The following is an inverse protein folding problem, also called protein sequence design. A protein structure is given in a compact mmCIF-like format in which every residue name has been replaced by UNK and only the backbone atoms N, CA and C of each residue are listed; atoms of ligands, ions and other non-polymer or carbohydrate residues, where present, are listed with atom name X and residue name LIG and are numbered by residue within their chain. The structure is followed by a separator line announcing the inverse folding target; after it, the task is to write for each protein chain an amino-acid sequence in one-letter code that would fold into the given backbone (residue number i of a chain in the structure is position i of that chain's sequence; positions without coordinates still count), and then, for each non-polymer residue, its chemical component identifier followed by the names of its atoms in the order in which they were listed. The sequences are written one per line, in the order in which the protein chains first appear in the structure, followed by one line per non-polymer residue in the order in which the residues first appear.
data_IF_038948244017
#
_entry.id   IF_038948244017
#
_cell.length_a   1.000
_cell.length_b   1.000
_cell.length_c   1.000
_cell.angle_alpha   90.00
_cell.angle_beta   90.00
_cell.angle_gamma   90.00
#
_symmetry.space_group_name_H-M   'P 1'
#
loop_
_entity.id
_entity.type
_entity.pdbx_description
1 polymer ?
#
# COMPACT_ATOMS: atom_id res chain seq x y z
N UNK A 1 -12.59 -13.88 -22.14
CA UNK A 1 -10.99 -13.38 -21.14
C UNK A 1 -9.66 -14.61 -21.85
N UNK A 2 -8.73 -14.15 -21.80
CA UNK A 2 -7.53 -14.57 -21.73
C UNK A 2 -7.14 -16.36 -21.52
N UNK A 3 -7.88 -16.27 -20.06
CA UNK A 3 -8.02 -17.38 -19.22
C UNK A 3 -8.82 -18.47 -19.37
N UNK A 4 -9.94 -18.23 -19.93
CA UNK A 4 -11.32 -19.08 -20.17
C UNK A 4 -11.37 -19.83 -19.17
N UNK A 5 -11.78 -18.91 -17.97
CA UNK A 5 -11.41 -19.35 -16.26
C UNK A 5 -12.77 -20.60 -16.13
N UNK A 6 -12.93 -21.94 -15.83
CA UNK A 6 -13.32 -22.71 -15.42
C UNK A 6 -14.83 -21.98 -14.50
N UNK A 7 -14.24 -21.48 -13.58
CA UNK A 7 -15.35 -21.36 -12.36
C UNK A 7 -15.81 -19.74 -12.52
N UNK A 8 -17.31 -19.48 -12.37
CA UNK A 8 -17.55 -18.21 -12.32
C UNK A 8 -17.08 -16.89 -11.03
N UNK A 9 -16.39 -17.96 -10.21
CA UNK A 9 -15.98 -16.87 -8.80
C UNK A 9 -14.68 -16.59 -9.18
N UNK A 10 -13.80 -17.23 -10.53
CA UNK A 10 -12.86 -16.77 -10.93
C UNK A 10 -12.47 -15.42 -12.20
N UNK A 11 -13.59 -15.15 -12.48
CA UNK A 11 -14.42 -13.73 -12.95
C UNK A 11 -14.57 -12.94 -12.12
N UNK A 12 -14.75 -12.49 -10.93
CA UNK A 12 -14.67 -11.71 -9.87
C UNK A 12 -13.35 -11.30 -9.29
N UNK A 13 -13.37 -10.01 -9.33
CA UNK A 13 -12.04 -9.17 -9.17
C UNK A 13 -12.39 -8.88 -7.64
N UNK A 14 -11.35 -9.58 -6.95
CA UNK A 14 -11.24 -9.04 -5.55
C UNK A 14 -9.64 -8.46 -5.06
N UNK A 15 -9.93 -7.13 -4.80
CA UNK A 15 -8.25 -6.37 -4.64
C UNK A 15 -8.80 -6.21 -3.07
N UNK A 16 -6.82 -6.33 -2.86
CA UNK A 16 -6.55 -5.33 -2.15
C UNK A 16 -6.24 -4.03 -2.15
N UNK A 17 -6.35 -3.11 -2.01
CA UNK A 17 -5.24 -1.69 -1.61
C UNK A 17 -4.64 -1.24 -0.78
N UNK A 18 -3.51 -0.76 -1.28
CA UNK A 18 -3.01 0.26 -0.02
C UNK A 18 -2.60 1.16 -0.22
N UNK A 19 -2.68 2.58 0.65
CA UNK A 19 -2.30 3.71 -0.03
C UNK A 19 -0.55 4.09 0.04
N UNK A 20 -0.77 4.88 -0.44
CA UNK A 20 0.32 5.03 -1.37
C UNK A 20 1.56 5.56 -0.06
N UNK A 21 2.94 4.75 0.06
CA UNK A 21 3.66 5.74 1.26
C UNK A 21 4.84 6.40 0.47
N UNK A 22 4.71 6.28 -0.91
CA UNK A 22 5.76 7.29 -1.70
C UNK A 22 4.77 8.58 -2.02
N UNK A 23 3.91 8.73 -1.44
CA UNK A 23 3.04 10.33 -1.59
C UNK A 23 3.10 11.00 -0.15
N UNK A 24 4.29 10.21 0.76
CA UNK A 24 4.15 10.58 2.23
C UNK A 24 5.66 11.05 1.88
N UNK A 25 5.36 12.31 3.27
CA UNK A 25 6.84 13.01 3.52
C UNK A 25 7.21 12.84 4.77
N UNK A 26 8.47 13.16 4.87
CA UNK A 26 9.18 13.11 6.42
C UNK A 26 9.07 14.67 6.96
N UNK A 27 9.09 15.61 6.32
CA UNK A 27 8.46 16.99 6.53
C UNK A 27 7.01 17.01 7.02
N UNK A 28 6.96 17.87 7.57
CA UNK A 28 5.52 18.54 8.36
C UNK A 28 4.68 16.74 8.42
N UNK A 29 4.79 15.75 9.14
CA UNK A 29 4.37 14.37 9.26
C UNK A 29 2.62 14.52 9.48
N UNK A 30 2.45 14.95 9.69
CA UNK A 30 0.95 15.43 10.09
C UNK A 30 -0.23 15.48 8.92
N UNK A 31 0.46 15.74 8.28
CA UNK A 31 0.07 16.63 6.77
C UNK A 31 -0.08 15.06 6.10
N UNK A 32 0.27 13.92 6.45
CA UNK A 32 0.34 12.51 5.93
C UNK A 32 -1.07 11.98 6.11
N UNK A 33 -1.27 12.10 7.43
CA UNK A 33 -2.31 11.82 8.06
C UNK A 33 -3.62 12.34 6.73
N UNK A 34 -4.07 13.54 6.46
CA UNK A 34 -5.11 14.14 5.24
C UNK A 34 -4.33 13.08 3.81
N UNK A 35 -2.96 13.17 3.89
CA UNK A 35 -2.75 12.62 2.53
C UNK A 35 -3.19 10.87 2.41
N UNK A 36 -2.90 9.95 3.36
CA UNK A 36 -3.51 8.75 3.45
C UNK A 36 -5.32 8.85 3.53
N UNK A 37 -5.93 9.77 4.71
CA UNK A 37 -7.38 9.46 4.56
C UNK A 37 -7.78 9.83 3.12
N UNK A 38 -7.14 10.54 1.75
CA UNK A 38 -7.59 10.69 0.78
C UNK A 38 -7.78 9.81 -0.36
N UNK A 39 -5.91 9.38 0.06
CA UNK A 39 -6.37 8.00 -0.77
C UNK A 39 -6.75 6.78 -0.14
N UNK A 40 -7.22 6.70 1.09
CA UNK A 40 -8.31 5.87 1.71
C UNK A 40 -9.70 5.71 1.02
N UNK A 41 -9.76 7.22 1.13
CA UNK A 41 -11.32 7.59 0.78
C UNK A 41 -11.49 7.12 -0.76
N UNK A 42 -10.39 7.52 -1.76
CA UNK A 42 -10.30 7.04 -3.54
C UNK A 42 -10.12 5.51 -3.57
N UNK A 43 -9.69 4.97 -2.82
CA UNK A 43 -9.76 3.31 -2.49
C UNK A 43 -11.39 2.81 -2.51
N UNK A 44 -11.92 3.55 -1.29
CA UNK A 44 -13.52 2.90 -1.10
C UNK A 44 -14.40 3.12 -1.90
N UNK A 45 -13.92 4.66 -3.00
CA UNK A 45 -15.04 4.75 -3.78
C UNK A 45 -14.88 4.27 -5.13
N UNK A 46 -13.25 3.07 -5.18
CA UNK A 46 -12.89 2.28 -6.08
C UNK A 46 -13.19 1.07 -5.82
N UNK A 47 -14.47 0.73 -4.88
CA UNK A 47 -14.73 -0.53 -4.22
C UNK A 47 -13.54 -1.64 -4.36
N UNK A 48 -12.75 -1.27 -3.10
CA UNK A 48 -11.40 -2.19 -2.82
C UNK A 48 -12.68 -2.76 -2.00
N UNK A 49 -11.93 -4.29 -1.92
CA UNK A 49 -12.33 -6.02 -0.66
C UNK A 49 -11.72 -5.12 0.39
N UNK A 50 -10.73 -4.55 0.77
CA UNK A 50 -9.88 -4.64 1.80
C UNK A 50 -8.83 -3.55 1.48
N UNK A 51 -8.07 -2.80 2.85
CA UNK A 51 -7.42 -1.45 2.64
C UNK A 51 -7.02 -1.74 4.05
N UNK A 52 -5.52 -1.43 3.62
CA UNK A 52 -4.13 -1.34 4.26
C UNK A 52 -4.37 0.71 3.92
N UNK A 53 -3.66 1.20 5.35
CA UNK A 53 -3.65 2.68 5.37
C UNK A 53 -2.46 2.91 6.50
N UNK A 54 -1.58 3.47 5.42
CA UNK A 54 -0.46 3.73 5.83
C UNK A 54 -0.27 5.01 7.47
N UNK A 55 0.80 4.66 8.34
CA UNK A 55 0.81 5.73 9.34
C UNK A 55 1.40 6.86 8.96
N UNK A 56 0.98 7.91 9.87
CA UNK A 56 1.77 9.64 9.37
C UNK A 56 2.87 9.05 9.24
N UNK A 57 3.96 8.42 10.17
CA UNK A 57 5.40 8.23 10.14
C UNK A 57 6.23 7.29 8.74
N UNK A 58 5.62 6.76 8.28
CA UNK A 58 5.72 6.07 7.31
C UNK A 58 6.58 6.39 6.62
N UNK A 59 6.89 7.35 6.19
CA UNK A 59 8.32 8.39 5.76
C UNK A 59 9.88 8.24 5.73
N UNK A 60 9.66 8.05 7.78
CA UNK A 60 10.72 8.33 8.68
C UNK A 60 10.85 7.18 9.35
N UNK A 61 9.98 5.85 9.77
CA UNK A 61 10.39 4.98 10.31
C UNK A 61 8.92 4.23 10.97
N UNK A 62 9.47 2.75 11.62
CA UNK A 62 8.15 2.12 11.56
C UNK A 62 7.02 2.66 12.50
N UNK A 63 6.21 2.26 12.31
CA UNK A 63 4.96 2.92 12.97
C UNK A 63 4.68 2.74 14.42
N UNK A 64 4.72 4.06 15.51
CA UNK A 64 4.32 3.77 16.97
C UNK A 64 3.19 3.17 17.09
N UNK A 65 3.01 2.49 18.19
CA UNK A 65 1.20 2.30 18.55
C UNK A 65 0.39 3.50 18.72
N UNK A 66 0.41 4.59 18.32
CA UNK A 66 -0.34 5.95 18.26
C UNK A 66 -0.40 6.73 16.61
N UNK A 67 0.97 6.20 15.77
CA UNK A 67 0.41 6.31 14.95
C UNK A 67 -0.58 4.85 14.37
N UNK A 68 -0.24 3.94 14.18
CA UNK A 68 -0.75 2.69 13.98
C UNK A 68 -2.34 3.13 13.92
N UNK A 69 -2.72 3.46 15.20
CA UNK A 69 -4.13 4.03 16.22
C UNK A 69 -4.74 4.84 15.16
N UNK A 70 -3.87 6.40 14.69
CA UNK A 70 -4.58 6.84 14.01
C UNK A 70 -5.18 5.90 12.35
N UNK A 71 -4.54 5.49 12.11
CA UNK A 71 -3.87 4.35 10.40
C UNK A 71 -5.31 3.74 10.47
N UNK A 72 -5.30 3.38 11.28
CA UNK A 72 -6.78 2.15 12.16
C UNK A 72 -8.11 3.04 11.84
N UNK A 73 -7.83 4.22 12.63
CA UNK A 73 -9.58 4.98 12.99
C UNK A 73 -9.33 5.98 11.59
N UNK A 74 -8.59 6.02 10.91
CA UNK A 74 -9.05 6.35 9.48
C UNK A 74 -9.84 6.06 8.71
N UNK A 75 -9.56 4.18 8.52
CA UNK A 75 -10.43 3.54 8.22
C UNK A 75 -11.89 3.51 8.51
N UNK A 76 -12.24 3.48 10.06
CA UNK A 76 -13.00 3.13 10.86
C UNK A 76 -14.13 4.85 10.89
N UNK A 77 -13.25 6.00 10.55
CA UNK A 77 -13.93 7.27 10.23
C UNK A 77 -14.67 6.93 8.86
N UNK A 78 -14.06 6.95 7.59
CA UNK A 78 -14.53 6.37 6.61
C UNK A 78 -15.66 5.72 6.41
N UNK A 79 -15.50 4.18 7.22
CA UNK A 79 -16.37 3.55 7.28
C UNK A 79 -18.37 3.88 8.18
N UNK A 80 -17.74 4.72 9.42
CA UNK A 80 -18.56 4.74 10.06
C UNK A 80 -19.13 6.42 10.12
N UNK A 81 -18.71 7.27 9.85
CA UNK A 81 -19.30 8.43 9.82
C UNK A 81 -18.78 9.26 8.53
N UNK A 82 -18.53 9.01 7.35
CA UNK A 82 -18.87 9.43 5.91
C UNK A 82 -19.65 8.91 4.98
N UNK A 83 -20.71 8.00 5.14
CA UNK A 83 -21.66 7.45 4.93
C UNK A 83 -21.66 6.90 3.36
N UNK A 84 -19.64 6.75 3.41
CA UNK A 84 -19.39 5.90 1.88
C UNK A 84 -19.93 4.59 1.62
N UNK A 85 -20.16 4.04 2.85
CA UNK A 85 -21.03 2.64 2.92
C UNK A 85 -22.41 2.21 2.47
N UNK A 86 -22.88 3.26 2.45
CA UNK A 86 -24.64 3.82 2.33
C UNK A 86 -24.43 3.61 0.75
N UNK A 87 -24.13 3.22 0.04
CA UNK A 87 -23.88 3.68 -1.53
C UNK A 87 -22.64 2.85 -2.87
N UNK A 88 -23.47 1.85 -3.07
CA UNK A 88 -22.58 1.13 -3.94
C UNK A 88 -22.49 1.30 -5.53
N UNK A 89 -21.21 1.39 -5.84
CA UNK A 89 -20.66 1.84 -6.87
C UNK A 89 -20.76 3.86 -6.46
N UNK A 90 -20.57 4.35 -6.08
CA UNK A 90 -20.84 6.02 -6.30
C UNK A 90 -20.74 6.57 -7.32
N UNK A 91 -19.00 5.96 -7.40
CA UNK A 91 -18.52 6.15 -9.40
C UNK A 91 -18.79 6.03 -10.51
N UNK A 92 -19.94 5.09 -10.58
CA UNK A 92 -20.07 4.27 -11.87
C UNK A 92 -20.88 5.18 -12.57
N UNK A 93 -20.64 4.77 -14.02
CA UNK A 93 -21.75 5.79 -14.74
C UNK A 93 -21.10 7.81 -14.52
N UNK A 94 -20.12 7.89 -14.10
CA UNK A 94 -19.38 9.10 -14.94
C UNK A 94 -18.66 9.32 -15.46
N UNK A 95 -18.86 9.68 -16.54
CA UNK A 95 -18.02 9.78 -17.77
C UNK A 95 -16.29 9.62 -18.07
N UNK A 96 -16.25 11.47 -16.42
CA UNK A 96 -14.94 11.42 -16.64
C UNK A 96 -14.22 10.31 -16.17
N UNK A 97 -15.00 9.55 -15.48
CA UNK A 97 -14.17 8.11 -14.42
C UNK A 97 -13.79 7.36 -15.22
N UNK A 98 -14.99 6.79 -16.11
CA UNK A 98 -15.24 5.80 -17.11
C UNK A 98 -13.73 5.95 -18.28
N UNK A 99 -13.96 7.63 -18.77
CA UNK A 99 -12.72 7.36 -19.87
C UNK A 99 -11.20 7.64 -19.26
N UNK A 100 -11.37 8.00 -18.08
CA UNK A 100 -9.55 7.76 -17.13
C UNK A 100 -9.68 6.77 -17.27
N UNK A 101 -10.78 5.96 -16.43
CA UNK A 101 -10.42 4.13 -16.26
C UNK A 101 -10.00 3.54 -17.76
N UNK A 102 -10.54 3.46 -18.86
CA UNK A 102 -10.35 3.58 -19.56
C UNK A 102 -8.99 3.60 -20.41
N UNK A 103 -8.25 4.74 -19.96
CA UNK A 103 -7.33 5.48 -20.68
C UNK A 103 -6.31 4.71 -19.90
N UNK A 104 -6.43 4.39 -18.37
CA UNK A 104 -5.05 3.40 -17.64
C UNK A 104 -5.42 1.97 -18.41
N UNK A 105 -6.04 1.29 -18.65
CA UNK A 105 -6.67 0.73 -18.84
C UNK A 105 -5.46 0.05 -20.32
N UNK A 106 -5.85 1.25 -21.12
CA UNK A 106 -5.29 0.84 -22.54
C UNK A 106 -3.60 1.41 -22.29
N UNK A 107 -3.16 2.23 -21.56
CA UNK A 107 -1.60 2.19 -21.06
C UNK A 107 -1.15 1.21 -20.84
N UNK A 108 -1.89 0.95 -20.00
CA UNK A 108 -1.50 -0.47 -18.63
C UNK A 108 -1.13 -1.67 -20.08
N UNK A 109 -2.01 -1.89 -20.65
CA UNK A 109 -1.90 -2.99 -21.52
C UNK A 109 -0.41 -2.44 -22.46
N UNK A 110 -0.31 -1.71 -22.74
CA UNK A 110 1.17 -1.21 -23.21
C UNK A 110 2.11 -1.80 -22.82
N UNK A 111 2.16 -1.29 -21.62
CA UNK A 111 3.35 -2.08 -20.70
C UNK A 111 3.35 -3.78 -20.39
N UNK A 112 2.16 -4.26 -20.34
CA UNK A 112 2.14 -5.47 -20.18
C UNK A 112 2.51 -6.12 -21.29
N UNK A 113 1.97 -5.72 -23.02
CA UNK A 113 2.38 -6.22 -24.28
C UNK A 113 4.04 -6.07 -24.34
N UNK A 114 4.60 -5.33 -23.68
CA UNK A 114 5.79 -4.87 -24.10
C UNK A 114 6.90 -5.91 -22.85
N UNK A 115 6.30 -6.29 -21.78
CA UNK A 115 6.75 -6.85 -21.20
C UNK A 115 7.11 -8.93 -21.58
N UNK A 116 5.65 -8.89 -22.19
CA UNK A 116 5.81 -9.90 -22.86
C UNK A 116 5.88 -10.74 -23.67
N UNK A 117 6.03 -9.55 -24.90
CA UNK A 117 7.38 -9.37 -26.01
C UNK A 117 8.95 -9.58 -25.67
N UNK A 118 9.10 -9.06 -24.88
CA UNK A 118 10.16 -9.64 -24.25
C UNK A 118 11.23 -11.13 -23.66
N UNK A 119 9.73 -11.37 -23.30
CA UNK A 119 9.95 -13.05 -23.10
C UNK A 119 8.94 -12.84 -21.68
N UNK A 120 8.03 -12.12 -20.93
CA UNK A 120 7.96 -12.26 -19.44
C UNK A 120 8.59 -11.38 -19.17
N UNK A 121 8.11 -11.02 -17.58
CA UNK A 121 8.63 -9.75 -16.57
C UNK A 121 10.42 -10.69 -15.85
N UNK A 122 10.85 -11.88 -16.18
CA UNK A 122 12.23 -12.02 -15.64
C UNK A 122 13.15 -11.80 -16.70
N UNK A 123 12.83 -11.74 -17.62
CA UNK A 123 13.67 -11.19 -18.80
C UNK A 123 13.64 -9.88 -19.26
N UNK A 124 12.33 -9.24 -18.71
CA UNK A 124 12.60 -7.80 -18.77
C UNK A 124 13.30 -7.25 -17.86
N UNK A 125 13.61 -8.07 -16.69
CA UNK A 125 14.19 -7.25 -15.43
C UNK A 125 15.78 -7.89 -15.61
N UNK A 126 15.98 -8.51 -16.24
CA UNK A 126 17.44 -9.16 -16.86
C UNK A 126 18.16 -8.00 -17.72
N UNK A 127 17.21 -7.35 -18.64
CA UNK A 127 17.33 -6.32 -19.87
C UNK A 127 17.12 -4.67 -19.05
N UNK A 128 16.82 -4.98 -17.88
CA UNK A 128 16.71 -3.58 -17.06
C UNK A 128 15.49 -2.97 -17.31
N UNK A 129 14.90 -3.65 -18.20
CA UNK A 129 13.50 -1.94 -18.83
C UNK A 129 12.73 -1.65 -17.16
N UNK A 130 12.19 -2.43 -16.63
CA UNK A 130 11.63 -1.73 -15.28
C UNK A 130 12.20 -0.58 -14.82
N UNK A 131 13.21 -1.25 -14.38
CA UNK A 131 14.54 -0.35 -13.38
C UNK A 131 14.54 0.79 -14.41
N UNK A 132 14.81 1.02 -15.25
CA UNK A 132 15.22 2.03 -16.53
C UNK A 132 13.86 3.13 -16.32
N UNK A 133 12.69 2.59 -16.81
CA UNK A 133 11.53 3.08 -16.55
C UNK A 133 11.34 3.79 -14.91
N UNK A 134 11.64 3.63 -14.05
CA UNK A 134 11.11 3.92 -12.72
C UNK A 134 12.39 4.83 -12.21
N UNK A 135 13.22 4.68 -13.14
CA UNK A 135 14.93 6.13 -12.59
C UNK A 135 14.82 6.92 -13.57
N UNK A 136 13.47 7.14 -14.98
CA UNK A 136 13.11 8.00 -15.71
C UNK A 136 12.05 8.96 -15.26
N UNK A 137 11.28 7.86 -14.62
CA UNK A 137 9.77 8.26 -14.35
C UNK A 137 10.07 9.17 -13.19
N UNK A 138 11.27 8.61 -11.95
CA UNK A 138 11.85 9.89 -10.73
C UNK A 138 12.39 10.69 -11.17
N UNK A 139 12.95 10.87 -12.12
CA UNK A 139 14.16 11.84 -12.52
C UNK A 139 13.08 12.99 -13.50
N UNK A 140 12.04 12.69 -13.90
CA UNK A 140 10.85 13.29 -14.22
C UNK A 140 10.19 14.48 -13.58
N UNK A 141 9.55 13.61 -12.53
CA UNK A 141 8.98 13.94 -10.92
C UNK A 141 9.45 15.09 -10.19
N UNK A 142 10.96 14.83 -10.21
CA UNK A 142 11.78 15.53 -9.48
C UNK A 142 12.10 16.62 -9.99
N UNK A 143 12.47 16.77 -11.29
CA UNK A 143 12.47 18.16 -11.80
C UNK A 143 11.21 18.58 -12.32
N UNK A 144 10.14 18.32 -11.89
CA UNK A 144 8.66 19.21 -12.00
C UNK A 144 8.64 19.46 -10.29
N UNK A 145 9.08 19.01 -9.56
CA UNK A 145 9.29 19.66 -8.01
C UNK A 145 10.13 20.60 -7.75
N UNK A 146 11.25 20.61 -8.24
CA UNK A 146 12.88 21.40 -8.47
C UNK A 146 12.53 22.81 -9.26
N UNK A 147 11.08 22.46 -9.98
CA UNK A 147 11.25 23.65 -10.80
C UNK A 147 9.80 24.25 -9.95
N UNK A 148 9.17 23.69 -9.33
CA UNK A 148 7.76 24.02 -8.80
C UNK A 148 6.68 24.03 -9.68
N UNK A 149 6.79 23.61 -10.80
CA UNK A 149 5.50 22.43 -11.64
C UNK A 149 4.78 21.69 -10.79
N UNK A 150 5.79 21.52 -10.11
CA UNK A 150 4.76 20.27 -8.68
C UNK A 150 4.73 20.59 -7.38
N UNK A 151 3.72 20.99 -6.80
CA UNK A 151 3.33 21.49 -4.93
C UNK A 151 3.48 20.18 -4.65
N UNK A 152 3.95 19.57 -3.08
CA UNK A 152 4.38 19.48 -2.39
C UNK A 152 4.06 20.21 -1.11
N UNK A 153 3.42 20.10 -0.22
CA UNK A 153 3.20 20.95 0.69
C UNK A 153 3.97 20.52 2.01
N UNK A 154 4.28 21.46 2.48
CA UNK A 154 5.52 21.04 3.63
C UNK A 154 6.87 20.68 3.28
N UNK A 155 7.01 20.70 1.56
CA UNK A 155 8.54 20.12 1.84
C UNK A 155 8.65 21.73 0.24
N UNK A 156 8.18 21.70 -0.56
CA UNK A 156 8.30 22.68 -1.83
C UNK A 156 7.53 23.82 -1.55
N UNK A 157 6.64 23.86 -1.07
CA UNK A 157 5.45 24.76 -0.59
C UNK A 157 4.98 24.92 0.72
N UNK A 158 4.55 26.40 0.69
CA UNK A 158 4.27 26.42 2.47
C UNK A 158 4.44 25.92 3.57
N UNK A 159 5.85 25.95 3.17
CA UNK A 159 6.95 25.61 4.48
C UNK A 159 6.28 25.92 5.76
N UNK A 160 6.66 25.66 6.65
CA UNK A 160 6.39 26.02 8.33
C UNK A 160 7.44 26.37 9.03
N UNK A 161 7.65 28.17 9.46
CA UNK A 161 8.66 28.58 9.85
C UNK A 161 8.77 27.85 11.57
N UNK A 162 7.69 27.58 12.40
CA UNK A 162 7.98 27.10 13.38
C UNK A 162 8.65 25.95 13.24
N UNK A 163 9.02 25.24 14.85
CA UNK A 163 10.03 24.21 15.00
C UNK A 163 8.52 23.09 14.98
N UNK A 164 9.06 21.71 13.86
CA UNK A 164 8.33 20.73 13.96
C UNK A 164 8.38 20.16 15.10
N UNK A 165 6.70 19.78 15.53
CA UNK A 165 7.04 18.79 16.69
C UNK A 165 7.26 17.47 16.62
N UNK A 166 8.44 17.20 17.19
CA UNK A 166 8.89 15.96 17.52
C UNK A 166 8.34 14.72 17.95
N UNK A 167 8.09 13.89 16.41
CA UNK A 167 7.54 12.18 16.99
C UNK A 167 8.30 11.54 17.74
N UNK A 168 8.11 11.02 18.42
CA UNK A 168 8.16 9.66 18.81
C UNK A 168 9.02 8.59 17.78
N UNK A 169 9.93 8.30 17.86
CA UNK A 169 10.39 7.08 16.49
C UNK A 169 10.50 6.35 16.70
N UNK A 170 9.66 4.51 16.68
CA UNK A 170 9.86 3.47 17.29
C UNK A 170 11.81 2.93 16.44
N UNK A 171 12.28 3.26 17.54
CA UNK A 171 13.89 2.62 17.51
C UNK A 171 13.88 1.16 18.08
N UNK A 172 14.02 0.07 17.00
CA UNK A 172 13.82 -1.51 17.56
C UNK A 172 15.33 -1.95 17.40
N UNK A 173 15.49 -2.53 18.58
CA UNK A 173 16.53 -3.17 18.78
C UNK A 173 16.59 -4.81 18.53
N UNK A 174 17.09 -4.93 17.44
CA UNK A 174 16.53 -6.34 16.62
C UNK A 174 17.41 -7.12 17.39
N UNK A 175 18.45 -6.78 18.34
CA UNK A 175 19.24 -8.23 18.94
C UNK A 175 17.99 -8.61 19.83
N UNK A 176 17.79 -7.79 20.80
CA UNK A 176 16.77 -7.76 21.59
C UNK A 176 15.27 -8.41 21.04
N UNK A 177 14.76 -7.43 20.11
CA UNK A 177 13.79 -8.71 19.30
C UNK A 177 14.16 -10.23 19.13
N UNK A 178 15.19 -10.56 18.20
CA UNK A 178 15.69 -12.11 18.06
C UNK A 178 15.77 -12.58 19.49
N UNK A 179 16.39 -12.36 20.24
CA UNK A 179 15.93 -12.68 21.72
C UNK A 179 15.10 -12.98 22.64
N UNK A 180 14.00 -12.33 22.35
CA UNK A 180 12.77 -12.67 22.94
C UNK A 180 12.16 -13.27 21.77
N UNK A 181 12.27 -13.21 20.74
CA UNK A 181 11.72 -14.36 19.72
C UNK A 181 12.06 -16.14 20.00
N UNK A 182 13.40 -16.08 20.32
CA UNK A 182 14.20 -17.22 20.48
C UNK A 182 13.45 -17.94 21.85
N UNK A 183 13.64 -16.85 22.84
CA UNK A 183 12.98 -17.75 24.21
C UNK A 183 11.23 -17.81 23.89
N UNK A 184 10.66 -17.24 23.08
CA UNK A 184 9.27 -17.34 23.04
C UNK A 184 8.84 -19.00 22.25
N UNK A 185 10.33 -18.92 21.23
CA UNK A 185 10.01 -20.67 20.46
C UNK A 185 10.35 -21.28 21.28
N UNK A 186 11.48 -21.55 21.85
CA UNK A 186 12.07 -22.42 23.07
C UNK A 186 10.44 -22.98 24.27
N UNK A 187 10.22 -21.89 24.26
CA UNK A 187 8.94 -22.01 25.02
C UNK A 187 7.76 -22.84 24.52
N UNK A 188 7.67 -22.68 23.45
CA UNK A 188 6.49 -23.13 23.19
C UNK A 188 6.80 -24.52 22.62
N UNK A 189 7.74 -24.79 22.18
CA UNK A 189 8.52 -25.90 22.18
C UNK A 189 8.70 -27.27 22.87
N UNK A 190 8.81 -26.58 24.09
CA UNK A 190 9.01 -27.31 25.68
C UNK A 190 7.73 -27.66 25.66
N UNK A 191 6.36 -26.63 25.67
CA UNK A 191 5.17 -26.44 26.33
C UNK A 191 3.90 -27.95 25.23
N UNK A 192 4.74 -27.65 23.92
CA UNK A 192 3.79 -28.16 22.94
C UNK A 192 3.57 -29.68 23.12
N UNK A 193 2.30 -30.21 22.82
CA UNK A 193 2.50 -31.92 22.69
C UNK A 193 2.96 -32.00 21.03
N UNK A 194 3.88 -32.65 20.87
CA UNK A 194 4.42 -33.08 19.76
C UNK A 194 4.02 -34.04 19.04
N UNK A 195 3.02 -34.85 19.87
CA UNK A 195 1.86 -36.30 19.49
C UNK A 195 0.95 -35.80 18.50
N UNK A 196 0.31 -34.75 19.58
CA UNK A 196 -0.41 -34.21 18.73
C UNK A 196 -0.54 -33.42 17.77
N UNK A 197 0.75 -32.44 17.10
CA UNK A 197 1.60 -32.10 16.45
C UNK A 197 1.48 -32.84 15.03
N UNK A 198 1.91 -34.07 15.56
CA UNK A 198 2.39 -34.95 14.41
C UNK A 198 0.58 -35.14 13.64
N UNK A 199 0.21 -36.02 14.51
CA UNK A 199 -1.36 -36.44 14.28
C UNK A 199 -1.98 -35.26 13.38
N UNK A 200 -2.01 -33.75 13.88
CA UNK A 200 -2.89 -32.90 13.08
C UNK A 200 -2.21 -32.93 11.92
N UNK A 201 -0.72 -32.79 11.92
CA UNK A 201 0.30 -32.56 10.19
C UNK A 201 -0.60 -33.69 9.28
N UNK A 202 -0.47 -34.83 9.73
CA UNK A 202 -0.87 -35.90 9.01
C UNK A 202 -2.60 -36.08 8.35
N UNK A 203 -3.19 -35.69 9.06
CA UNK A 203 -4.70 -35.18 9.25
C UNK A 203 -4.71 -34.29 8.00
N UNK A 204 -3.95 -33.29 8.01
CA UNK A 204 -3.98 -32.18 6.81
C UNK A 204 -3.85 -32.72 5.62
N UNK A 205 -2.65 -33.50 5.29
CA UNK A 205 -1.81 -34.11 4.37
C UNK A 205 -2.59 -35.51 3.55
N UNK A 206 -3.81 -35.58 4.29
CA UNK A 206 -4.63 -36.59 3.91
C UNK A 206 -6.05 -36.07 3.46
#
# INVERSE_FOLDING_TARGET
TQFSPQNQKSLALRTHSQTSGWSLTEQEPFNNITRTTIEALSSALGGTQSLHTNALDEAIALPTDYSAKIARNTQIILQQESGICDVVDPMGGSNLVEALTQQMIDEAMKFIEEVENEGGMTKAIEAGIPKMRIEEAAAKKQAKIDSGEEFIIGVNSFKSNQKQMELEILDIDNTEVRRKQIERLEKIKAERNNELVTEILDQIKS
#
